data_IF_458024574373
#
_entry.id   IF_458024574373
#
_cell.length_a   1.000
_cell.length_b   1.000
_cell.length_c   1.000
_cell.angle_alpha   90.00
_cell.angle_beta   90.00
_cell.angle_gamma   90.00
#
_symmetry.space_group_name_H-M   'P 1'
#
loop_
_entity.id
_entity.type
_entity.pdbx_description
1 polymer ?
#
# COMPACT_ATOMS: atom_id res chain seq x y z
N UNK A 1 -9.10 -12.62 11.87
CA UNK A 1 -9.32 -11.92 12.62
C UNK A 1 -8.33 -10.66 12.56
N UNK A 2 -8.34 -10.18 11.59
CA UNK A 2 -6.77 -9.20 11.55
C UNK A 2 -7.42 -7.65 10.50
N UNK A 3 -8.69 -7.75 10.07
CA UNK A 3 -9.46 -7.27 9.38
C UNK A 3 -9.67 -5.87 10.11
N UNK A 4 -10.20 -6.09 11.58
CA UNK A 4 -10.76 -4.91 12.34
C UNK A 4 -9.46 -4.18 12.84
N UNK A 5 -8.23 -4.29 12.89
CA UNK A 5 -7.25 -4.21 13.23
C UNK A 5 -6.57 -3.19 12.30
N UNK A 6 -6.79 -3.62 11.03
CA UNK A 6 -5.91 -2.57 10.03
C UNK A 6 -7.27 -1.61 9.60
N UNK A 7 -8.55 -1.68 9.95
CA UNK A 7 -9.27 -0.93 9.21
C UNK A 7 -9.29 0.30 10.67
N UNK A 8 -9.34 0.12 12.25
CA UNK A 8 -8.79 0.84 12.88
C UNK A 8 -7.37 1.64 12.89
N UNK A 9 -6.52 1.14 12.18
CA UNK A 9 -5.51 1.80 11.86
C UNK A 9 -5.13 2.83 10.80
N UNK A 10 -6.49 2.60 10.08
CA UNK A 10 -6.28 3.16 8.82
C UNK A 10 -6.35 4.36 9.17
N UNK A 11 -7.13 4.83 10.00
CA UNK A 11 -7.56 6.07 10.56
C UNK A 11 -6.47 7.01 11.04
N UNK A 12 -5.75 5.94 12.19
CA UNK A 12 -4.73 6.19 12.82
C UNK A 12 -3.39 6.83 11.74
N UNK A 13 -3.45 6.35 10.76
CA UNK A 13 -2.23 6.48 10.00
C UNK A 13 -2.95 7.19 8.62
N UNK A 14 -4.04 7.82 8.56
CA UNK A 14 -4.63 8.90 7.44
C UNK A 14 -3.47 9.99 6.79
N UNK A 15 -3.16 10.54 8.41
CA UNK A 15 -2.14 11.76 7.77
C UNK A 15 -1.05 11.16 7.40
N UNK A 16 -0.28 10.15 7.50
CA UNK A 16 0.82 9.73 7.08
C UNK A 16 0.55 9.15 5.35
N UNK A 17 -0.59 8.54 5.03
CA UNK A 17 -1.08 8.89 3.90
C UNK A 17 -1.29 9.61 3.01
N UNK A 18 -2.51 10.79 3.10
CA UNK A 18 -2.51 12.43 2.75
C UNK A 18 -0.92 12.48 2.26
N UNK A 19 -0.58 12.81 3.33
CA UNK A 19 1.40 13.29 3.25
C UNK A 19 1.97 12.35 2.19
N UNK A 20 2.03 11.19 1.83
CA UNK A 20 2.65 10.39 0.94
C UNK A 20 1.94 10.19 0.04
N UNK A 21 0.81 10.74 -0.58
CA UNK A 21 0.44 10.96 -2.08
C UNK A 21 0.23 12.03 -2.36
N UNK A 22 -0.05 13.69 -1.39
CA UNK A 22 0.87 14.32 -1.65
C UNK A 22 2.65 14.43 -2.72
N UNK A 23 2.97 13.81 -1.58
CA UNK A 23 4.77 13.62 -2.30
C UNK A 23 4.48 12.89 -3.32
N UNK A 24 3.56 12.00 -3.71
CA UNK A 24 3.81 11.15 -4.88
C UNK A 24 3.05 12.28 -6.56
N UNK A 25 2.21 13.49 -6.07
CA UNK A 25 1.46 14.23 -6.66
C UNK A 25 2.85 15.12 -7.17
N UNK A 26 3.51 16.03 -6.24
CA UNK A 26 4.84 16.29 -5.98
C UNK A 26 6.09 15.93 -7.23
N UNK A 27 5.61 14.88 -6.68
CA UNK A 27 6.60 14.31 -8.31
C UNK A 27 6.77 13.30 -9.22
N UNK A 28 4.90 13.98 -9.62
CA UNK A 28 3.94 13.69 -11.00
C UNK A 28 3.37 12.35 -11.01
N UNK A 29 3.30 11.90 -10.07
CA UNK A 29 2.00 11.07 -10.15
C UNK A 29 0.70 11.55 -9.55
N UNK A 30 0.15 12.10 -10.35
CA UNK A 30 -1.19 12.97 -10.01
C UNK A 30 -2.32 12.10 -9.74
N UNK A 31 -2.54 10.65 -10.29
CA UNK A 31 -3.44 10.05 -10.20
C UNK A 31 -3.21 8.94 -9.07
N UNK A 32 -2.76 9.30 -8.39
CA UNK A 32 -2.54 8.40 -7.12
C UNK A 32 -3.33 9.00 -5.74
N UNK A 33 -3.98 7.49 -5.47
CA UNK A 33 -5.12 7.63 -4.54
C UNK A 33 -4.10 7.06 -2.92
N UNK A 34 -5.37 7.28 -1.84
CA UNK A 34 -4.96 7.27 -0.41
C UNK A 34 -4.92 5.45 -0.64
N UNK A 35 -6.57 5.00 -1.02
CA UNK A 35 -7.04 3.51 -1.35
C UNK A 35 -5.77 3.06 -1.93
N UNK A 36 -5.52 3.18 -3.26
CA UNK A 36 -4.43 2.25 -3.79
C UNK A 36 -3.30 2.52 -3.36
N UNK A 37 -2.99 3.53 -2.48
CA UNK A 37 -1.42 3.54 -1.85
C UNK A 37 -1.67 2.58 -0.25
N UNK A 38 -3.36 2.48 0.34
CA UNK A 38 -3.37 1.70 1.31
C UNK A 38 -3.23 0.51 0.56
N UNK A 39 -4.15 0.05 -0.36
CA UNK A 39 -3.68 -1.25 -0.49
C UNK A 39 -2.28 -1.38 -1.40
N UNK A 40 -1.67 -1.09 -1.39
CA UNK A 40 -0.27 -1.49 -1.70
C UNK A 40 0.43 -1.09 -0.98
N UNK A 41 -0.01 -0.63 0.62
CA UNK A 41 1.02 -1.07 1.68
C UNK A 41 0.49 -2.10 2.74
N UNK A 42 -0.72 -2.69 2.61
CA UNK A 42 -1.40 -3.54 3.27
C UNK A 42 -0.38 -5.01 2.29
N UNK A 43 -0.70 -4.93 0.88
CA UNK A 43 -0.18 -6.07 0.22
C UNK A 43 1.50 -6.22 0.20
N UNK A 44 2.54 -5.35 0.77
CA UNK A 44 3.33 -4.93 1.15
C UNK A 44 3.65 -5.63 2.81
N UNK A 45 2.83 -5.26 3.35
CA UNK A 45 2.75 -5.97 4.89
C UNK A 45 2.42 -7.43 4.93
N UNK A 46 1.21 -7.71 4.19
CA UNK A 46 1.07 -9.18 4.65
C UNK A 46 2.28 -10.69 4.03
N UNK A 47 3.03 -9.50 2.91
CA UNK A 47 4.56 -10.53 2.87
C UNK A 47 5.18 -11.09 4.36
N UNK A 48 5.32 -10.34 4.65
CA UNK A 48 5.99 -10.23 6.45
C UNK A 48 5.14 -11.14 6.88
N UNK A 49 5.38 -12.77 6.92
CA UNK A 49 4.76 -13.14 8.11
C UNK A 49 5.15 -12.75 9.56
N UNK A 50 5.03 -11.51 10.19
CA UNK A 50 5.37 -11.33 11.07
C UNK A 50 4.20 -10.32 12.21
N UNK A 51 4.06 -10.46 13.37
CA UNK A 51 3.05 -9.61 13.72
C UNK A 51 3.35 -8.17 13.54
N UNK A 52 2.45 -7.43 12.79
CA UNK A 52 2.79 -6.00 12.14
C UNK A 52 2.59 -4.77 13.42
N UNK A 53 3.06 -4.28 14.19
CA UNK A 53 2.86 -3.07 15.17
C UNK A 53 2.38 -1.73 14.12
N UNK A 54 1.81 -0.66 14.82
CA UNK A 54 1.33 0.45 14.07
C UNK A 54 2.58 0.84 13.46
N UNK A 55 3.92 1.44 14.02
CA UNK A 55 5.00 1.82 13.67
C UNK A 55 5.62 1.83 12.19
N UNK A 56 5.87 -0.28 12.27
CA UNK A 56 5.85 -0.69 10.82
C UNK A 56 4.60 -0.24 9.73
N UNK A 57 3.69 -0.30 9.93
CA UNK A 57 2.35 0.13 9.10
C UNK A 57 3.33 1.49 8.95
N UNK A 58 2.69 3.33 9.22
CA UNK A 58 3.77 3.93 9.43
C UNK A 58 4.95 4.27 8.54
N UNK A 59 5.51 3.44 9.30
CA UNK A 59 6.86 3.67 8.57
C UNK A 59 7.53 2.93 6.99
N UNK A 60 6.05 1.92 6.63
CA UNK A 60 6.37 1.36 5.10
C UNK A 60 5.27 2.16 4.07
N UNK A 61 4.40 3.27 4.95
CA UNK A 61 3.83 4.16 4.10
C UNK A 61 4.95 4.97 4.02
N UNK A 62 5.89 5.46 5.00
CA UNK A 62 6.54 7.15 4.55
C UNK A 62 7.37 6.45 3.96
N UNK A 63 8.21 5.28 3.90
CA UNK A 63 9.28 5.03 2.94
C UNK A 63 9.30 3.76 1.50
N UNK A 64 8.05 3.68 1.58
CA UNK A 64 7.01 3.96 -0.09
C UNK A 64 7.50 4.56 -1.27
N UNK A 65 8.24 3.51 -1.97
CA UNK A 65 8.75 4.31 -2.98
C UNK A 65 7.99 4.47 -4.20
N UNK A 66 8.21 5.60 -5.09
CA UNK A 66 7.23 5.50 -6.39
C UNK A 66 7.18 4.21 -6.90
N UNK A 67 8.50 4.13 -7.20
CA UNK A 67 8.62 2.34 -8.29
C UNK A 67 8.12 1.37 -7.92
N UNK A 68 7.97 1.26 -6.22
CA UNK A 68 7.53 0.20 -6.18
C UNK A 68 5.77 0.11 -6.51
N UNK A 69 4.94 1.29 -5.73
CA UNK A 69 3.91 1.84 -5.99
C UNK A 69 3.47 1.78 -7.79
N UNK A 70 4.25 1.70 -8.83
CA UNK A 70 3.86 2.20 -10.08
C UNK A 70 4.34 0.01 -10.47
N UNK A 71 5.17 -0.41 -9.86
CA UNK A 71 5.32 -1.95 -10.07
C UNK A 71 4.31 -2.66 -9.53
N UNK A 72 3.51 -2.42 -8.67
CA UNK A 72 2.33 -2.64 -7.99
C UNK A 72 0.70 -2.33 -8.58
N UNK A 73 0.94 -1.12 -9.55
CA UNK A 73 -0.04 -1.09 -10.21
C UNK A 73 -0.02 -1.65 -11.41
N UNK A 74 1.31 -1.75 -12.22
CA UNK A 74 1.06 -2.37 -13.54
C UNK A 74 1.02 -3.98 -13.02
N UNK A 75 1.38 -4.43 -11.72
CA UNK A 75 1.14 -5.97 -12.05
C UNK A 75 -0.22 -5.80 -12.08
N UNK A 76 -1.29 -4.89 -11.10
CA UNK A 76 -2.41 -5.65 -11.28
C UNK A 76 -3.28 -5.24 -11.92
N UNK A 77 -2.88 -4.56 -13.06
CA UNK A 77 -3.27 -4.02 -14.43
C UNK A 77 -3.32 -5.73 -15.46
N UNK A 78 -2.21 -6.22 -15.15
CA UNK A 78 -2.16 -7.60 -15.78
C UNK A 78 -2.76 -8.18 -15.14
N UNK A 79 -3.39 -8.22 -14.22
CA UNK A 79 -4.31 -9.08 -13.45
C UNK A 79 -5.44 -9.06 -13.35
N UNK A 80 -6.02 -8.03 -13.85
CA UNK A 80 -7.64 -7.96 -14.40
C UNK A 80 -8.35 -6.96 -13.24
N UNK A 81 -9.43 -6.53 -13.89
CA UNK A 81 -9.81 -5.41 -13.09
C UNK A 81 -10.26 -5.93 -11.69
N UNK A 82 -10.87 -7.13 -11.50
CA UNK A 82 -11.10 -7.83 -9.79
C UNK A 82 -10.06 -7.60 -9.25
N UNK A 83 -8.61 -7.54 -9.19
CA UNK A 83 -7.32 -7.73 -9.03
C UNK A 83 -7.28 -6.75 -7.63
N UNK A 84 -8.06 -5.63 -7.70
CA UNK A 84 -7.42 -4.89 -6.48
C UNK A 84 -8.72 -5.24 -5.26
N UNK A 85 -9.58 -5.89 -5.91
CA UNK A 85 -11.08 -6.18 -5.19
C UNK A 85 -10.85 -7.63 -4.37
N UNK A 86 -9.61 -8.55 -4.72
CA UNK A 86 -9.17 -9.64 -4.58
C UNK A 86 -8.29 -9.98 -3.56
N UNK A 87 -8.21 -10.33 -2.57
CA UNK A 87 -7.47 -10.55 -1.19
C UNK A 87 -6.00 -12.00 -1.66
N UNK A 88 -5.56 -11.65 -3.36
CA UNK A 88 -4.65 -12.47 -4.05
C UNK A 88 -2.97 -11.34 -3.53
N UNK A 89 -2.33 -12.55 -2.92
CA UNK A 89 -1.12 -11.94 -2.33
C UNK A 89 -0.48 -11.62 -3.84
N UNK A 90 0.50 -10.74 -3.77
CA UNK A 90 1.68 -10.69 -4.54
C UNK A 90 2.63 -10.61 -4.05
N UNK A 91 3.55 -11.65 -4.88
CA UNK A 91 5.18 -12.33 -4.90
C UNK A 91 5.82 -10.78 -5.37
N UNK A 92 6.49 -9.77 -5.36
CA UNK A 92 7.04 -9.43 -6.30
C UNK A 92 8.75 -9.43 -6.11
N UNK A 93 9.54 -10.38 -7.07
CA UNK A 93 10.73 -10.60 -6.94
C UNK A 93 11.71 -9.62 -6.36
N UNK A 94 12.18 -10.57 -5.09
CA UNK A 94 13.47 -9.70 -4.40
C UNK A 94 14.41 -9.80 -5.59
N UNK A 95 15.29 -8.51 -5.30
CA UNK A 95 16.35 -8.38 -6.12
C UNK A 95 17.32 -7.50 -5.20
#
# INVERSE_FOLDING_TARGET
MEKQQFDVWKEDVMPALTSKVEEFHMIGYDRATEEELWQCVIAKLHKKKEFVQIHHLVSTILTLKATDYMTWLTVGAYKGPNWFSSEDKISFGEN
#
